data_IF_682583079208
#
_entry.id   IF_682583079208
#
_cell.length_a   1.000
_cell.length_b   1.000
_cell.length_c   1.000
_cell.angle_alpha   90.00
_cell.angle_beta   90.00
_cell.angle_gamma   90.00
#
_symmetry.space_group_name_H-M   'P 1'
#
loop_
_entity.id
_entity.type
_entity.pdbx_description
1 polymer ?
#
# COMPACT_ATOMS: atom_id res chain seq x y z
N UNK A 1 1.03 11.18 28.28
CA UNK A 1 0.14 10.51 27.12
C UNK A 1 0.97 11.31 25.95
N UNK A 2 2.24 10.66 25.51
CA UNK A 2 2.84 11.13 24.13
C UNK A 2 2.69 10.00 23.39
N UNK A 3 2.96 8.58 23.33
CA UNK A 3 2.68 7.49 22.46
C UNK A 3 1.82 7.46 21.51
N UNK A 4 0.15 8.10 22.08
CA UNK A 4 -0.56 8.06 21.22
C UNK A 4 -0.64 8.98 19.75
N UNK A 5 0.19 9.65 20.13
CA UNK A 5 0.32 10.82 18.87
C UNK A 5 1.50 10.68 17.98
N UNK A 6 1.99 9.26 18.36
CA UNK A 6 3.25 8.67 17.35
C UNK A 6 3.12 7.75 16.35
N UNK A 7 1.81 6.73 17.14
CA UNK A 7 1.20 6.41 16.30
C UNK A 7 0.23 6.48 14.74
N UNK A 8 -0.14 7.02 14.97
CA UNK A 8 -1.05 7.77 13.79
C UNK A 8 0.20 7.97 12.54
N UNK A 9 1.51 8.50 12.63
CA UNK A 9 2.38 8.87 11.41
C UNK A 9 2.67 7.29 10.95
N UNK A 10 2.88 6.47 11.85
CA UNK A 10 3.66 5.02 11.68
C UNK A 10 2.67 4.30 10.93
N UNK A 11 1.23 4.21 11.69
CA UNK A 11 0.49 3.32 10.55
C UNK A 11 -0.07 3.96 9.16
N UNK A 12 0.09 5.38 8.97
CA UNK A 12 0.21 5.66 7.95
C UNK A 12 1.10 5.39 7.00
N UNK A 13 2.54 5.07 7.57
CA UNK A 13 3.31 4.39 6.51
C UNK A 13 3.37 3.32 6.20
N UNK A 14 3.01 2.31 7.05
CA UNK A 14 2.89 0.92 7.24
C UNK A 14 1.95 0.73 5.98
N UNK A 15 0.89 1.74 5.90
CA UNK A 15 -0.08 1.20 4.85
C UNK A 15 0.19 1.54 3.37
N UNK A 16 1.46 2.73 3.37
CA UNK A 16 2.24 3.04 2.09
C UNK A 16 2.54 1.86 1.51
N UNK A 17 4.05 0.84 2.29
CA UNK A 17 4.01 0.24 2.07
C UNK A 17 3.86 -0.87 1.76
N UNK A 18 2.39 -1.49 2.49
CA UNK A 18 1.77 -2.60 1.88
C UNK A 18 0.98 -2.42 0.30
N UNK A 19 1.40 -1.13 -0.05
CA UNK A 19 0.71 -0.80 -1.34
C UNK A 19 1.63 -1.05 -2.33
N UNK A 20 2.75 -0.50 -2.34
CA UNK A 20 3.90 -1.27 -2.89
C UNK A 20 4.05 -2.55 -3.65
N UNK A 21 4.11 -3.44 -2.64
CA UNK A 21 4.43 -5.05 -2.62
C UNK A 21 3.42 -5.59 -3.91
N UNK A 22 1.83 -4.85 -3.78
CA UNK A 22 0.92 -5.58 -4.07
C UNK A 22 0.86 -5.51 -5.78
N UNK A 23 1.09 -3.76 -6.31
CA UNK A 23 1.77 -3.33 -7.16
C UNK A 23 3.02 -3.78 -8.03
N UNK A 24 3.85 -3.95 -7.31
CA UNK A 24 4.89 -4.75 -7.95
C UNK A 24 4.39 -6.07 -8.31
N UNK A 25 3.70 -6.41 -7.51
CA UNK A 25 3.44 -8.38 -7.79
C UNK A 25 2.58 -8.17 -8.82
N UNK A 26 1.31 -7.31 -9.30
CA UNK A 26 0.50 -7.29 -9.91
C UNK A 26 1.29 -6.97 -11.34
N UNK A 27 2.18 -6.24 -11.49
CA UNK A 27 3.12 -5.56 -13.11
C UNK A 27 4.18 -6.90 -13.18
N UNK A 28 4.42 -7.40 -12.35
CA UNK A 28 5.59 -8.64 -12.64
C UNK A 28 4.74 -9.76 -13.04
N UNK A 29 3.95 -10.09 -13.10
CA UNK A 29 2.67 -11.21 -13.54
C UNK A 29 2.32 -10.43 -15.06
N UNK A 30 2.17 -9.71 -15.51
CA UNK A 30 1.91 -8.97 -16.11
C UNK A 30 0.58 -8.21 -16.27
N UNK A 31 -0.07 -7.98 -14.77
CA UNK A 31 -1.48 -7.39 -15.01
C UNK A 31 -1.18 -5.76 -14.96
N UNK A 32 -2.58 -5.16 -14.67
CA UNK A 32 -2.63 -3.52 -14.81
C UNK A 32 -2.93 -3.38 -13.21
N UNK A 33 -2.20 -2.77 -12.72
CA UNK A 33 -2.90 -1.89 -11.53
C UNK A 33 -3.32 -1.09 -11.43
N UNK A 34 -4.37 -0.64 -10.96
CA UNK A 34 -5.68 0.32 -10.93
C UNK A 34 -5.43 1.00 -9.72
N UNK A 35 -4.54 2.06 -9.72
CA UNK A 35 -4.09 3.34 -8.56
C UNK A 35 -5.30 3.85 -7.63
N UNK A 36 -6.60 3.93 -8.79
CA UNK A 36 -7.81 4.18 -8.10
C UNK A 36 -8.33 3.53 -6.85
N UNK A 37 -8.43 2.41 -7.47
CA UNK A 37 -9.27 1.26 -6.62
C UNK A 37 -8.06 0.60 -6.08
N UNK A 38 -7.00 0.37 -6.53
CA UNK A 38 -5.96 -0.92 -5.66
C UNK A 38 -5.82 -2.20 -5.92
N UNK A 39 -6.98 -2.34 -6.93
CA UNK A 39 -6.76 -3.55 -7.25
C UNK A 39 -6.02 -4.17 -8.63
N UNK A 40 -5.58 -5.09 -8.90
CA UNK A 40 -4.49 -5.63 -10.04
C UNK A 40 -5.85 -6.29 -10.92
N UNK A 41 -5.83 -5.91 -12.29
CA UNK A 41 -6.33 -6.36 -13.22
C UNK A 41 -5.92 -6.55 -14.10
N UNK A 42 -6.57 -8.38 -14.51
CA UNK A 42 -5.22 -9.07 -15.35
C UNK A 42 -6.11 -9.44 -16.69
#
# INVERSE_FOLDING_TARGET
>A
MMYKKLLLPIVSFMLVLTGCDAKDTCLDQGGRYNEATKQCEK
#
